data_IF_940361957041
#
_entry.id   IF_940361957041
#
_cell.length_a   1.000
_cell.length_b   1.000
_cell.length_c   1.000
_cell.angle_alpha   90.00
_cell.angle_beta   90.00
_cell.angle_gamma   90.00
#
_symmetry.space_group_name_H-M   'P 1'
#
loop_
_entity.id
_entity.type
_entity.pdbx_description
1 polymer ?
#
# COMPACT_ATOMS: atom_id res chain seq x y z
N UNK A 1 9.19 -54.62 9.08
CA UNK A 1 9.68 -53.11 9.37
C UNK A 1 10.07 -52.15 8.09
N UNK A 2 10.18 -52.28 7.15
CA UNK A 2 10.95 -51.16 5.79
C UNK A 2 9.38 -51.11 5.62
N UNK A 3 8.31 -51.44 5.48
CA UNK A 3 7.17 -50.91 5.00
C UNK A 3 6.47 -49.96 6.03
N UNK A 4 6.71 -50.35 7.23
CA UNK A 4 6.14 -48.88 8.04
C UNK A 4 7.22 -47.59 8.13
N UNK A 5 8.65 -47.71 8.25
CA UNK A 5 9.38 -46.66 7.71
C UNK A 5 8.83 -46.10 6.22
N UNK A 6 8.68 -46.71 5.60
CA UNK A 6 8.18 -46.39 4.24
C UNK A 6 6.70 -45.29 3.85
N UNK A 7 6.19 -45.62 5.01
CA UNK A 7 4.84 -45.09 5.16
C UNK A 7 4.85 -43.84 6.07
N UNK A 8 5.72 -43.63 7.02
CA UNK A 8 6.13 -42.45 8.16
C UNK A 8 6.63 -42.03 7.60
N UNK A 9 7.78 -42.25 6.38
CA UNK A 9 8.26 -41.17 5.20
C UNK A 9 7.60 -40.42 4.42
N UNK A 10 6.04 -40.96 3.60
CA UNK A 10 5.98 -40.72 2.65
C UNK A 10 4.04 -39.91 3.48
N UNK A 11 3.89 -39.59 5.06
CA UNK A 11 2.90 -39.21 5.40
C UNK A 11 3.66 -37.65 6.32
N UNK A 12 5.16 -37.75 6.71
CA UNK A 12 6.01 -36.86 6.52
C UNK A 12 5.95 -35.72 5.36
N UNK A 13 6.60 -36.51 4.62
CA UNK A 13 6.09 -35.76 3.39
C UNK A 13 5.02 -35.14 2.69
N UNK A 14 3.83 -35.57 2.76
CA UNK A 14 2.64 -35.04 2.69
C UNK A 14 2.12 -34.12 4.44
N UNK A 15 2.64 -34.29 5.67
CA UNK A 15 2.38 -32.92 5.99
C UNK A 15 3.26 -32.42 6.12
N UNK A 16 4.99 -32.03 5.22
CA UNK A 16 5.28 -31.38 4.99
C UNK A 16 4.69 -30.05 3.87
N UNK A 17 4.30 -31.18 3.01
CA UNK A 17 3.28 -30.56 2.01
C UNK A 17 2.27 -29.69 1.97
N UNK A 18 1.18 -30.26 3.32
CA UNK A 18 0.23 -29.64 3.88
C UNK A 18 0.19 -28.58 4.72
N UNK A 19 1.59 -27.82 4.82
CA UNK A 19 1.88 -26.73 5.27
C UNK A 19 2.37 -25.86 4.52
N UNK A 20 1.80 -25.54 3.59
CA UNK A 20 2.28 -24.28 2.73
C UNK A 20 1.29 -23.39 3.16
N UNK A 21 1.38 -22.53 4.69
CA UNK A 21 0.36 -21.55 4.87
C UNK A 21 0.17 -20.55 3.94
N UNK A 22 -1.56 -20.34 3.36
CA UNK A 22 -1.75 -19.37 2.49
C UNK A 22 -1.48 -18.15 3.13
N UNK A 23 -0.44 -17.69 3.06
CA UNK A 23 0.30 -16.24 3.45
C UNK A 23 -0.48 -15.32 2.19
N UNK A 24 -0.81 -14.12 2.46
CA UNK A 24 -1.94 -13.08 1.94
C UNK A 24 -1.52 -11.92 2.53
N UNK A 25 -1.69 -10.88 1.51
CA UNK A 25 -1.16 -9.89 0.66
C UNK A 25 -0.44 -10.69 -0.31
N UNK A 26 -0.15 -10.98 -1.38
CA UNK A 26 0.84 -11.89 -1.78
C UNK A 26 1.81 -12.04 -1.00
N UNK A 27 1.42 -13.13 -0.18
CA UNK A 27 2.71 -13.67 0.66
C UNK A 27 2.59 -12.95 2.45
N UNK A 28 1.55 -12.20 2.90
CA UNK A 28 1.30 -11.20 4.14
C UNK A 28 0.35 -12.54 4.93
N UNK A 29 -0.27 -11.84 5.91
CA UNK A 29 -0.91 -12.48 6.46
C UNK A 29 -1.81 -11.50 7.50
N UNK A 30 -3.09 -11.86 7.74
CA UNK A 30 -3.95 -10.79 8.10
C UNK A 30 -3.34 -9.87 9.64
N UNK A 31 -3.35 -8.87 8.99
CA UNK A 31 -3.20 -7.65 9.97
C UNK A 31 -3.62 -7.61 11.48
N UNK A 32 -2.80 -7.42 12.46
CA UNK A 32 -3.59 -6.94 13.91
C UNK A 32 -4.29 -5.61 13.36
N UNK A 33 -5.85 -5.62 14.51
CA UNK A 33 -5.98 -4.46 14.26
C UNK A 33 -5.06 -3.26 14.54
N UNK A 34 -4.79 -3.17 15.56
CA UNK A 34 -4.09 -2.04 16.11
C UNK A 34 -2.77 -1.39 14.77
N UNK A 35 -2.60 -2.04 14.07
CA UNK A 35 -1.60 -2.48 13.07
C UNK A 35 -1.93 -0.82 11.90
N UNK A 36 -3.07 -1.14 11.58
CA UNK A 36 -3.38 -0.48 10.30
C UNK A 36 -3.95 1.20 10.79
N UNK A 37 -3.91 1.64 11.94
CA UNK A 37 -5.00 2.68 12.58
C UNK A 37 -5.12 3.82 11.39
N UNK A 38 -3.81 3.98 10.49
CA UNK A 38 -3.94 4.94 9.63
C UNK A 38 -4.58 4.36 7.73
N UNK A 39 -4.51 3.55 7.76
CA UNK A 39 -5.15 2.97 6.60
C UNK A 39 -6.41 3.12 6.01
N UNK A 40 -6.59 3.55 5.01
CA UNK A 40 -8.35 4.27 4.24
C UNK A 40 -8.43 3.89 3.59
N UNK A 41 -9.59 3.35 3.52
CA UNK A 41 -10.24 2.86 2.65
C UNK A 41 -11.20 3.31 1.59
N UNK A 42 -10.72 3.62 0.24
CA UNK A 42 -11.48 4.18 -0.94
C UNK A 42 -12.32 3.53 -1.20
N UNK A 43 -13.74 3.92 -1.30
CA UNK A 43 -14.86 3.30 -2.14
C UNK A 43 -15.29 4.03 -2.85
N UNK A 44 -16.21 3.52 -3.80
CA UNK A 44 -16.77 4.07 -5.15
C UNK A 44 -18.31 3.21 -5.25
N UNK A 45 -19.35 3.55 -5.96
CA UNK A 45 -20.08 2.73 -6.24
C UNK A 45 -19.83 1.49 -7.48
N UNK A 46 -18.80 1.24 -7.29
CA UNK A 46 -18.39 -0.14 -7.97
C UNK A 46 -17.91 -1.02 -6.80
N UNK A 47 -17.55 -0.62 -5.34
CA UNK A 47 -17.27 -1.77 -4.65
C UNK A 47 -15.69 -0.29 -4.31
N UNK A 48 -14.69 -1.46 -3.74
CA UNK A 48 -13.71 -1.11 -3.51
C UNK A 48 -12.96 -0.76 -4.14
N UNK A 49 -12.30 0.76 -3.85
CA UNK A 49 -11.60 1.37 -5.35
C UNK A 49 -9.58 1.08 -5.46
N UNK A 50 -9.38 1.25 -4.21
CA UNK A 50 -8.03 1.87 -3.76
C UNK A 50 -7.64 2.17 -2.02
N UNK A 51 -6.41 2.01 -1.59
CA UNK A 51 -6.00 2.19 -0.23
C UNK A 51 -5.43 3.94 -0.12
N UNK A 52 -5.59 4.30 1.05
CA UNK A 52 -5.05 5.74 1.06
C UNK A 52 -4.21 5.68 2.50
N UNK A 53 -4.26 6.68 3.22
CA UNK A 53 -3.00 7.02 4.85
C UNK A 53 -3.73 8.47 4.95
N UNK A 54 -4.20 8.16 6.13
CA UNK A 54 -4.33 9.31 6.70
C UNK A 54 -3.45 9.64 7.52
N UNK A 55 -2.81 11.30 7.16
CA UNK A 55 -1.84 11.83 7.61
C UNK A 55 -2.08 12.96 8.46
N UNK A 56 -3.20 13.26 8.91
CA UNK A 56 -3.57 14.19 10.26
C UNK A 56 -5.00 14.18 9.73
N UNK A 57 -5.83 14.67 11.10
CA UNK A 57 -7.61 14.83 10.89
C UNK A 57 -8.15 15.27 9.50
N UNK A 58 -6.93 15.82 9.06
CA UNK A 58 -8.15 16.80 8.11
C UNK A 58 -7.44 16.34 6.60
N UNK A 59 -6.63 15.49 6.65
CA UNK A 59 -5.77 14.98 5.22
C UNK A 59 -5.50 13.17 5.50
N UNK A 60 -5.94 13.23 3.73
CA UNK A 60 -5.44 11.93 3.21
C UNK A 60 -4.19 11.98 1.83
N UNK A 61 -3.88 11.23 1.89
CA UNK A 61 -2.62 10.78 0.97
C UNK A 61 -3.10 9.08 0.37
N UNK A 62 -3.30 9.19 -1.01
CA UNK A 62 -3.16 7.88 -1.68
C UNK A 62 -2.15 8.45 -3.28
N UNK A 63 -2.88 7.15 -3.86
CA UNK A 63 -2.37 7.51 -5.60
C UNK A 63 -2.91 8.25 -6.28
N UNK A 64 -2.33 9.07 -7.48
CA UNK A 64 -3.17 9.97 -8.33
C UNK A 64 -4.06 9.31 -8.85
N UNK A 65 -3.69 7.81 -9.81
CA UNK A 65 -4.58 7.09 -10.09
C UNK A 65 -5.75 6.07 -9.66
N UNK A 66 -5.77 6.37 -8.33
CA UNK A 66 -7.17 6.56 -7.96
C UNK A 66 -8.21 7.49 -7.70
N UNK A 67 -7.78 8.54 -8.51
CA UNK A 67 -8.99 9.30 -8.57
C UNK A 67 -10.30 8.85 -9.23
N UNK A 68 -11.34 9.28 -8.32
CA UNK A 68 -12.54 8.69 -9.11
C UNK A 68 -13.39 10.01 -9.48
N UNK A 69 -14.28 9.96 -10.07
CA UNK A 69 -15.64 11.25 -9.88
C UNK A 69 -16.40 11.05 -8.44
N UNK A 70 -16.73 10.27 -7.78
CA UNK A 70 -17.56 9.95 -6.95
C UNK A 70 -17.03 8.78 -6.02
N UNK A 71 -16.24 8.93 -4.82
CA UNK A 71 -15.92 8.14 -3.81
C UNK A 71 -16.07 8.80 -2.48
N UNK A 72 -16.18 7.52 -1.59
CA UNK A 72 -16.15 7.87 -0.29
C UNK A 72 -14.76 7.18 0.40
N UNK A 73 -14.16 7.81 1.83
CA UNK A 73 -13.26 7.28 2.82
C UNK A 73 -13.68 6.51 3.80
N UNK A 74 -13.19 5.75 4.35
CA UNK A 74 -13.78 5.19 5.46
C UNK A 74 -12.40 4.80 6.35
N UNK A 75 -12.69 5.29 7.57
CA UNK A 75 -11.60 4.67 8.07
C UNK A 75 -12.19 4.00 9.61
N UNK A 76 -11.07 3.46 10.64
CA UNK A 76 -10.90 2.24 11.50
C UNK A 76 -11.53 1.10 10.70
N UNK A 77 -11.61 1.04 9.88
CA UNK A 77 -12.16 -0.34 8.66
C UNK A 77 -11.07 -1.60 9.42
N UNK A 78 -11.31 -2.82 9.72
CA UNK A 78 -10.82 -3.73 10.07
C UNK A 78 -11.34 -5.06 9.07
N UNK A 79 -12.64 -5.31 9.29
CA UNK A 79 -13.18 -6.18 7.87
C UNK A 79 -14.57 -5.31 7.25
N UNK A 80 -14.22 -6.05 6.27
CA UNK A 80 -15.02 -5.12 5.03
C UNK A 80 -16.80 -5.69 5.14
N UNK A 81 -16.92 -6.86 5.92
CA UNK A 81 -18.01 -7.29 6.19
C UNK A 81 -18.68 -7.32 7.79
N UNK A 82 -17.68 -6.85 8.72
CA UNK A 82 -18.17 -6.15 10.07
C UNK A 82 -17.70 -4.92 10.22
N UNK A 83 -18.69 -3.99 9.94
CA UNK A 83 -18.03 -3.01 10.76
C UNK A 83 -17.55 -2.43 12.16
N UNK A 84 -16.69 -1.68 12.34
CA UNK A 84 -16.19 -1.30 14.29
C UNK A 84 -16.76 -0.25 14.17
N UNK A 85 -17.06 0.21 15.25
CA UNK A 85 -18.18 0.99 16.24
C UNK A 85 -17.48 2.07 15.79
N UNK A 86 -16.43 2.47 15.69
CA UNK A 86 -15.68 3.90 16.08
C UNK A 86 -15.27 3.95 14.47
N UNK A 87 -15.50 3.36 12.86
CA UNK A 87 -16.04 3.76 11.77
C UNK A 87 -16.25 5.05 11.37
N UNK A 88 -15.07 5.63 10.67
CA UNK A 88 -15.74 6.98 10.38
C UNK A 88 -16.05 7.06 8.78
N UNK A 89 -16.65 8.00 8.39
CA UNK A 89 -16.96 7.89 6.74
C UNK A 89 -16.54 9.52 6.55
N UNK A 90 -15.98 10.05 5.33
CA UNK A 90 -15.76 11.56 4.65
C UNK A 90 -16.09 10.92 3.38
N UNK A 91 -15.94 12.23 2.69
CA UNK A 91 -15.83 12.63 0.97
C UNK A 91 -14.77 13.96 0.65
N UNK A 92 -14.21 13.46 -0.02
CA UNK A 92 -13.41 14.49 -0.70
C UNK A 92 -13.71 16.00 -0.71
N UNK A 93 -13.38 16.83 0.23
CA UNK A 93 -13.82 18.31 0.07
C UNK A 93 -13.05 18.94 -1.05
N UNK A 94 -11.74 18.86 -1.83
CA UNK A 94 -10.95 19.32 -2.16
C UNK A 94 -9.43 17.95 -2.37
N UNK A 95 -9.01 18.15 -3.65
CA UNK A 95 -8.27 16.69 -4.45
C UNK A 95 -7.02 17.54 -4.94
N UNK A 96 -6.21 17.42 -4.55
CA UNK A 96 -4.76 18.25 -5.20
C UNK A 96 -3.80 17.10 -5.68
N UNK A 97 -3.39 17.48 -7.15
CA UNK A 97 -2.54 16.57 -7.93
C UNK A 97 -1.08 16.79 -7.76
N UNK A 98 -0.48 16.15 -7.81
CA UNK A 98 1.00 16.47 -8.29
C UNK A 98 1.44 17.05 -9.53
N UNK A 99 0.67 16.18 -10.66
CA UNK A 99 0.83 16.65 -12.29
C UNK A 99 -0.60 17.13 -12.16
N UNK A 100 -0.83 18.29 -12.30
CA UNK A 100 -2.35 19.45 -13.06
C UNK A 100 -3.06 18.87 -13.76
N UNK A 101 -2.29 18.19 -15.22
CA UNK A 101 -2.41 17.52 -16.44
C UNK A 101 -2.85 16.08 -15.86
N UNK A 102 -3.07 15.70 -14.90
CA UNK A 102 -3.16 13.86 -14.44
C UNK A 102 -3.03 13.14 -15.98
N UNK A 103 -1.72 13.44 -16.15
CA UNK A 103 -1.07 12.45 -17.05
C UNK A 103 -0.48 11.39 -16.60
N UNK A 104 -1.13 10.53 -16.08
CA UNK A 104 -0.40 9.11 -15.31
C UNK A 104 0.34 8.59 -16.17
N UNK A 105 1.22 9.14 -17.21
CA UNK A 105 2.35 8.28 -17.67
C UNK A 105 3.61 8.63 -16.77
N UNK A 106 3.15 9.88 -16.72
CA UNK A 106 4.51 10.38 -15.28
C UNK A 106 4.32 9.98 -14.19
N UNK A 107 4.33 8.17 -14.04
CA UNK A 107 4.14 7.37 -12.39
C UNK A 107 5.48 7.86 -11.30
N UNK A 108 6.12 8.84 -11.49
CA UNK A 108 6.94 9.27 -10.52
C UNK A 108 5.68 10.56 -10.22
N UNK A 109 5.33 10.83 -10.18
CA UNK A 109 4.44 11.85 -9.66
C UNK A 109 2.77 11.77 -9.28
N UNK A 110 2.95 9.90 -9.55
CA UNK A 110 1.63 9.18 -8.81
C UNK A 110 0.92 9.81 -7.33
N UNK A 111 0.65 10.67 -6.70
CA UNK A 111 0.43 11.39 -5.69
C UNK A 111 -0.88 12.36 -5.72
N UNK A 112 -1.61 12.08 -4.73
CA UNK A 112 -3.06 12.78 -4.41
C UNK A 112 -3.25 12.89 -3.42
N UNK A 113 -3.32 14.29 -2.50
CA UNK A 113 -3.64 14.72 -1.67
C UNK A 113 -5.04 15.31 -1.51
N UNK A 114 -5.60 14.72 -0.37
CA UNK A 114 -7.80 14.99 -0.17
C UNK A 114 -7.52 15.52 0.95
N UNK A 115 -8.43 16.65 0.70
CA UNK A 115 -8.72 17.44 2.18
C UNK A 115 -10.08 16.72 2.52
N UNK A 116 -10.26 16.15 3.70
CA UNK A 116 -11.98 16.17 4.16
C UNK A 116 -12.49 17.03 4.19
N UNK A 117 -13.90 15.98 3.93
CA UNK A 117 -14.84 17.40 4.01
C UNK A 117 -15.10 17.96 5.68
N UNK A 118 -14.90 17.17 6.53
CA UNK A 118 -14.93 17.78 7.66
C UNK A 118 -13.91 16.35 8.92
N UNK A 119 -13.08 16.96 9.48
CA UNK A 119 -11.52 16.38 10.64
C UNK A 119 -12.38 14.49 10.98
N UNK A 120 -11.67 13.97 10.95
CA UNK A 120 -11.74 12.71 11.51
C UNK A 120 -11.27 12.56 13.08
N UNK A 121 -12.06 12.17 14.11
CA UNK A 121 -11.74 11.97 15.08
C UNK A 121 -10.59 10.29 15.21
N UNK A 122 -9.84 11.02 16.24
CA UNK A 122 -8.37 9.96 16.64
C UNK A 122 -9.64 8.83 17.41
N UNK A 123 -9.28 7.51 17.26
CA UNK A 123 -9.67 6.25 18.35
C UNK A 123 -8.96 5.02 18.77
N UNK A 124 -9.91 4.29 18.98
CA UNK A 124 -9.01 3.15 18.99
C UNK A 124 -8.28 2.68 17.44
N UNK A 125 -8.86 2.34 16.62
CA UNK A 125 -8.50 1.94 15.24
C UNK A 125 -8.26 3.24 14.31
N UNK A 126 -8.43 4.62 14.99
CA UNK A 126 -8.31 5.27 13.56
C UNK A 126 -6.76 6.92 14.46
N UNK A 127 -6.11 6.57 13.58
CA UNK A 127 -4.88 7.36 14.01
C UNK A 127 -4.24 7.82 12.97
N UNK A 128 -3.61 9.30 12.61
CA UNK A 128 -2.81 9.46 11.91
C UNK A 128 -1.00 8.71 11.74
N UNK A 129 -0.82 8.45 10.37
CA UNK A 129 0.92 8.18 10.39
C UNK A 129 1.92 9.29 10.04
N UNK A 130 2.86 9.55 10.62
CA UNK A 130 3.76 10.52 10.65
C UNK A 130 4.27 10.79 9.19
N UNK A 131 4.21 11.78 8.41
CA UNK A 131 4.65 12.31 6.94
C UNK A 131 6.79 11.87 7.99
N UNK A 132 7.86 11.26 6.66
CA UNK A 132 8.82 10.75 6.99
C UNK A 132 9.76 12.53 7.42
N UNK A 133 10.49 12.43 8.38
CA UNK A 133 11.15 13.42 8.90
C UNK A 133 12.74 13.43 8.39
N UNK A 134 13.52 12.20 7.58
CA UNK A 134 14.43 11.92 7.05
C UNK A 134 13.96 10.61 5.38
N UNK A 135 14.94 10.73 4.63
CA UNK A 135 14.91 10.41 3.49
C UNK A 135 15.14 8.48 3.97
N UNK A 136 14.34 7.74 2.89
CA UNK A 136 14.36 6.36 3.52
C UNK A 136 15.51 5.93 2.89
N UNK A 137 15.83 4.75 3.78
CA UNK A 137 17.31 4.00 3.84
C UNK A 137 16.91 2.83 3.22
N UNK A 138 18.16 2.13 2.07
CA UNK A 138 18.24 1.04 1.46
C UNK A 138 18.57 0.27 2.21
N UNK A 139 17.80 -1.31 2.23
CA UNK A 139 17.87 -2.26 2.79
C UNK A 139 17.42 -2.42 4.41
N UNK A 140 16.72 -1.15 4.49
CA UNK A 140 15.57 -0.85 5.59
C UNK A 140 14.52 -2.20 5.09
N UNK A 141 13.96 -2.83 6.19
CA UNK A 141 12.81 -3.51 6.41
C UNK A 141 11.39 -2.91 6.18
N UNK A 142 10.39 -3.07 5.19
CA UNK A 142 8.92 -1.96 4.66
C UNK A 142 8.11 -2.91 5.29
N UNK A 143 7.18 -2.42 6.02
CA UNK A 143 5.82 -2.81 6.14
C UNK A 143 4.93 -2.27 5.18
N UNK A 144 4.17 -3.11 4.24
CA UNK A 144 3.26 -3.03 3.65
C UNK A 144 1.48 -3.37 3.82
N UNK A 145 0.47 -2.65 3.63
CA UNK A 145 -0.44 -3.53 3.78
C UNK A 145 -1.73 -2.89 3.02
N UNK A 146 -2.99 -4.03 2.99
CA UNK A 146 -4.13 -3.31 2.33
C UNK A 146 -4.91 -4.79 2.00
N UNK A 147 -6.22 -4.64 1.48
CA UNK A 147 -7.20 -5.32 0.93
C UNK A 147 -7.24 -5.78 -0.43
N UNK A 148 -6.06 -5.77 -1.04
CA UNK A 148 -5.70 -6.07 -2.63
C UNK A 148 -5.37 -7.81 -2.88
N UNK A 149 -5.62 -8.06 -3.76
CA UNK A 149 -5.57 -9.32 -4.17
C UNK A 149 -4.64 -10.08 -3.64
N UNK A 150 -4.83 -11.42 -3.23
CA UNK A 150 -3.95 -12.35 -2.53
C UNK A 150 -3.62 -13.66 -3.30
N UNK A 151 -4.17 -13.64 -4.33
CA UNK A 151 -3.91 -14.75 -5.33
C UNK A 151 -4.01 -14.25 -6.46
N UNK A 152 -3.47 -15.56 -7.43
CA UNK A 152 -3.10 -14.93 -8.85
C UNK A 152 -3.03 -16.30 -9.86
N UNK A 153 -3.60 -16.71 -10.85
CA UNK A 153 -4.79 -15.91 -11.47
C UNK A 153 -5.71 -15.83 -11.03
N UNK A 154 -6.60 -16.33 -10.56
CA UNK A 154 -7.76 -16.24 -9.93
C UNK A 154 -7.75 -15.25 -8.40
N UNK A 155 -7.94 -13.64 -8.78
CA UNK A 155 -7.86 -13.02 -7.81
C UNK A 155 -8.66 -12.77 -6.63
N UNK A 156 -8.83 -13.19 -5.65
CA UNK A 156 -9.18 -13.00 -4.11
C UNK A 156 -8.93 -12.07 -3.23
N UNK A 157 -9.81 -11.24 -2.82
CA UNK A 157 -9.89 -10.07 -1.99
C UNK A 157 -10.38 -10.79 -0.41
N UNK A 158 -9.28 -10.16 0.83
CA UNK A 158 -9.31 -10.51 2.07
C UNK A 158 -10.57 -9.73 2.73
N UNK A 159 -11.39 -10.34 3.53
CA UNK A 159 -12.00 -9.47 3.97
C UNK A 159 -11.36 -8.28 5.14
N UNK A 160 -10.60 -9.03 5.66
CA UNK A 160 -9.40 -8.21 7.09
C UNK A 160 -8.36 -7.82 6.02
N UNK A 161 -7.38 -6.86 6.13
CA UNK A 161 -6.59 -6.31 5.80
C UNK A 161 -5.16 -7.41 5.74
N UNK A 162 -4.45 -7.04 4.81
CA UNK A 162 -2.98 -8.34 4.90
C UNK A 162 -1.78 -6.99 5.07
N UNK A 163 -0.59 -8.04 5.89
CA UNK A 163 0.33 -7.16 6.48
C UNK A 163 1.77 -8.03 5.92
N UNK A 164 2.62 -7.60 5.11
CA UNK A 164 3.85 -8.33 4.98
C UNK A 164 5.18 -7.29 5.14
N UNK A 165 6.25 -7.65 5.59
CA UNK A 165 7.39 -7.36 5.31
C UNK A 165 8.19 -7.05 4.25
N UNK A 166 8.63 -6.29 4.09
CA UNK A 166 9.55 -6.36 1.79
C UNK A 166 10.65 -5.27 2.66
N UNK A 167 11.49 -5.42 1.82
CA UNK A 167 12.59 -4.84 1.69
C UNK A 167 13.24 -3.81 0.95
N UNK A 168 13.44 -2.65 1.50
CA UNK A 168 13.81 -1.20 0.20
C UNK A 168 14.81 -1.35 -0.63
N UNK A 169 15.18 -1.90 -1.50
CA UNK A 169 16.50 -1.48 -2.74
C UNK A 169 16.50 -0.01 -3.51
N UNK A 170 17.75 -0.28 -3.74
CA UNK A 170 18.24 0.87 -4.98
C UNK A 170 17.09 1.10 -5.89
N UNK A 171 16.63 1.99 -6.37
CA UNK A 171 15.70 1.97 -7.36
C UNK A 171 15.87 1.42 -8.52
N UNK A 172 17.15 1.14 -9.12
CA UNK A 172 18.05 0.88 -9.96
C UNK A 172 17.81 -0.85 -10.32
N UNK A 173 17.14 -1.58 -9.12
CA UNK A 173 16.42 -2.92 -9.02
C UNK A 173 15.21 -2.58 -9.88
N UNK A 174 14.56 -1.51 -9.36
CA UNK A 174 13.35 -2.13 -10.33
C UNK A 174 13.28 -1.48 -11.53
N UNK A 175 14.35 -0.68 -11.77
CA UNK A 175 14.57 0.12 -13.78
C UNK A 175 15.05 -1.15 -14.29
N UNK A 176 15.62 -1.99 -13.45
CA UNK A 176 16.26 -3.05 -13.91
C UNK A 176 15.07 -4.59 -14.43
N UNK A 177 14.37 -4.51 -13.73
CA UNK A 177 12.96 -5.67 -13.42
C UNK A 177 12.28 -5.10 -14.40
N UNK A 178 11.46 -4.15 -14.50
CA UNK A 178 10.19 -2.85 -15.30
C UNK A 178 10.94 -2.94 -16.64
N UNK A 179 11.57 -3.10 -17.36
CA UNK A 179 12.30 -2.88 -18.56
C UNK A 179 11.38 -1.89 -19.45
N UNK A 180 11.53 -0.58 -19.65
CA UNK A 180 11.16 0.44 -20.26
C UNK A 180 9.43 1.16 -19.48
N UNK A 181 9.44 0.69 -18.09
CA UNK A 181 8.45 1.49 -17.40
C UNK A 181 9.65 2.54 -16.31
N UNK A 182 8.93 3.65 -16.08
CA UNK A 182 9.53 4.42 -15.20
C UNK A 182 9.81 4.42 -13.93
N UNK A 183 11.12 3.62 -13.31
CA UNK A 183 11.58 3.52 -12.24
C UNK A 183 12.41 4.43 -12.05
N UNK A 184 12.37 5.40 -11.30
CA UNK A 184 13.67 6.67 -11.56
C UNK A 184 13.90 6.55 -10.00
N UNK A 185 15.09 7.72 -9.72
CA UNK A 185 15.24 8.18 -7.95
C UNK A 185 14.25 9.17 -7.60
N UNK A 186 12.53 9.07 -8.24
CA UNK A 186 11.64 9.70 -7.22
C UNK A 186 10.82 8.55 -6.68
N UNK A 187 10.97 7.31 -7.55
CA UNK A 187 10.27 6.54 -6.35
C UNK A 187 11.06 5.57 -6.08
N UNK A 188 10.36 4.71 -5.20
CA UNK A 188 10.58 4.08 -4.31
C UNK A 188 10.90 2.25 -5.02
N UNK A 189 11.60 1.42 -4.66
CA UNK A 189 11.92 0.00 -5.33
C UNK A 189 11.89 -0.48 -3.80
N UNK A 190 10.54 -1.85 -3.90
CA UNK A 190 10.46 -2.48 -2.57
C UNK A 190 10.19 -3.75 -2.47
N UNK A 191 10.40 -4.96 -2.09
CA UNK A 191 9.78 -6.08 -2.36
C UNK A 191 10.80 -7.58 -1.53
N UNK A 192 10.30 -8.54 -2.34
CA UNK A 192 11.15 -9.78 -1.99
C UNK A 192 11.91 -10.38 -2.68
N UNK A 193 13.20 -10.48 -3.36
CA UNK A 193 13.62 -10.86 -4.82
C UNK A 193 13.47 -12.04 -4.73
N UNK A 194 13.46 -12.96 -3.93
CA UNK A 194 12.81 -14.63 -3.85
C UNK A 194 11.27 -14.65 -4.50
N UNK A 195 10.83 -13.62 -4.46
CA UNK A 195 9.22 -13.55 -5.09
C UNK A 195 8.25 -13.69 -3.47
N UNK A 196 7.20 -14.32 -3.95
CA UNK A 196 6.38 -14.56 -2.56
C UNK A 196 5.76 -13.86 -1.62
N UNK A 197 6.13 -12.15 -1.82
CA UNK A 197 5.73 -11.18 -1.06
C UNK A 197 5.88 -10.21 -2.07
N UNK A 198 4.44 -9.45 -2.01
CA UNK A 198 4.01 -8.07 -2.84
C UNK A 198 3.26 -7.00 -2.43
N UNK A 199 2.91 -5.91 -2.60
CA UNK A 199 1.24 -5.47 -2.94
C UNK A 199 0.73 -5.63 -4.27
N UNK A 200 0.03 -5.69 -4.34
CA UNK A 200 -0.96 -6.61 -5.79
C UNK A 200 -2.29 -5.49 -6.18
N UNK A 201 -3.29 -5.75 -7.13
CA UNK A 201 -4.19 -4.97 -7.63
C UNK A 201 -5.10 -5.18 -6.05
N UNK A 202 -5.52 -3.31 -5.71
CA UNK A 202 -6.57 -3.13 -4.78
C UNK A 202 -5.49 -2.74 -3.56
N UNK A 203 -4.00 -2.98 -3.53
CA UNK A 203 -3.29 -2.02 -2.62
C UNK A 203 -3.14 -1.01 -2.82
N UNK A 204 -3.53 -0.29 -4.19
CA UNK A 204 -3.03 1.01 -4.87
C UNK A 204 -3.27 1.97 -3.84
N UNK A 205 -2.22 2.86 -3.43
CA UNK A 205 -2.77 4.25 -2.78
C UNK A 205 -2.15 3.79 -1.29
N UNK A 206 -1.98 2.63 -0.70
CA UNK A 206 -1.64 2.58 0.54
C UNK A 206 -0.34 2.72 1.24
N UNK A 207 0.08 2.55 2.25
CA UNK A 207 0.99 3.04 2.56
C UNK A 207 2.05 2.00 2.28
N UNK A 208 3.59 2.65 2.32
CA UNK A 208 4.88 1.99 2.44
C UNK A 208 5.43 2.30 3.58
N UNK A 209 5.69 1.75 4.62
CA UNK A 209 5.54 2.27 5.68
C UNK A 209 6.94 1.39 6.51
N UNK A 210 8.67 2.19 6.77
CA UNK A 210 10.10 1.97 6.98
C UNK A 210 10.02 2.67 8.46
N UNK A 211 10.32 2.27 9.26
CA UNK A 211 11.53 2.63 10.16
C UNK A 211 10.10 3.45 10.76
N UNK A 212 8.70 3.34 11.17
CA UNK A 212 7.36 3.67 11.30
C UNK A 212 6.97 5.03 10.79
N UNK A 213 7.43 5.22 9.55
CA UNK A 213 7.44 7.08 9.09
C UNK A 213 6.66 6.31 7.70
N UNK A 214 5.90 6.86 7.08
CA UNK A 214 5.19 6.76 5.79
C UNK A 214 6.03 7.25 4.72
N UNK A 215 6.59 6.05 4.56
CA UNK A 215 8.26 6.77 3.24
C UNK A 215 7.61 6.56 1.76
N UNK A 216 6.66 5.35 1.09
CA UNK A 216 5.75 5.10 0.23
C UNK A 216 4.68 4.85 -0.12
N UNK A 217 3.78 5.33 -1.19
CA UNK A 217 2.61 4.79 -1.66
C UNK A 217 2.63 4.23 -2.81
N UNK A 218 1.87 2.80 -2.32
CA UNK A 218 1.76 1.67 -3.05
C UNK A 218 1.44 2.48 -4.57
N UNK A 219 2.23 2.26 -5.84
CA UNK A 219 1.46 2.89 -7.15
C UNK A 219 1.64 1.77 -8.23
N UNK A 220 2.77 0.85 -8.70
CA UNK A 220 2.86 -0.03 -9.81
C UNK A 220 3.67 -1.55 -9.49
N UNK A 221 3.79 -2.09 -10.12
CA UNK A 221 4.64 -3.14 -9.75
C UNK A 221 4.26 -4.43 -11.32
N UNK A 222 4.82 -5.44 -10.95
CA UNK A 222 4.78 -6.73 -12.11
C UNK A 222 3.40 -6.97 -12.27
N UNK A 223 3.12 -7.39 -13.60
CA UNK A 223 2.12 -8.72 -13.44
C UNK A 223 2.47 -9.89 -14.07
N UNK A 224 2.44 -11.09 -13.44
CA UNK A 224 1.77 -11.26 -11.94
C UNK A 224 2.29 -10.83 -11.05
N UNK A 225 1.55 -10.53 -9.41
CA UNK A 225 2.62 -9.71 -8.32
C UNK A 225 3.32 -10.91 -7.69
N UNK A 226 4.40 -10.07 -7.23
CA UNK A 226 5.24 -11.10 -6.32
C UNK A 226 5.87 -12.30 -6.86
N UNK A 227 6.21 -11.84 -8.23
CA UNK A 227 7.49 -11.87 -9.03
C UNK A 227 8.69 -12.47 -8.57
N UNK A 228 9.66 -13.54 -8.45
CA UNK A 228 10.84 -13.32 -8.17
C UNK A 228 11.40 -12.20 -9.35
N UNK A 229 12.75 -10.97 -8.20
CA UNK A 229 13.32 -10.18 -8.95
C UNK A 229 12.28 -9.23 -9.63
N UNK A 230 11.01 -9.27 -9.16
CA UNK A 230 10.18 -7.83 -10.08
C UNK A 230 9.48 -7.12 -8.56
N UNK A 231 10.05 -6.60 -8.12
CA UNK A 231 9.80 -5.89 -6.53
C UNK A 231 8.99 -4.74 -6.72
N UNK A 232 7.71 -4.38 -5.97
CA UNK A 232 6.76 -3.27 -6.53
C UNK A 232 7.44 -2.23 -6.51
N UNK A 233 7.03 -0.96 -7.28
CA UNK A 233 7.33 0.10 -7.18
C UNK A 233 6.35 1.43 -6.69
N UNK A 234 6.59 1.87 -5.44
CA UNK A 234 6.20 2.89 -4.75
C UNK A 234 6.28 4.50 -5.14
N UNK A 235 5.63 5.29 -4.67
CA UNK A 235 5.45 7.21 -5.24
C UNK A 235 6.63 7.39 -3.54
N UNK A 236 7.71 8.07 -3.81
CA UNK A 236 8.57 8.51 -2.91
C UNK A 236 8.09 9.68 -2.04
N UNK A 237 7.62 9.39 -0.58
CA UNK A 237 6.54 10.65 -0.03
C UNK A 237 7.66 11.41 0.42
N UNK A 238 8.90 11.42 0.44
CA UNK A 238 9.80 12.18 1.00
C UNK A 238 10.44 13.31 0.31
N UNK A 239 10.19 13.16 -0.98
CA UNK A 239 10.71 13.89 -2.44
C UNK A 239 9.32 15.01 -2.28
N UNK A 240 8.10 14.60 -2.21
CA UNK A 240 6.91 15.02 -2.03
C UNK A 240 6.40 15.77 -0.88
N UNK A 241 7.40 16.36 0.39
CA UNK A 241 7.27 16.73 1.87
C UNK A 241 6.81 18.01 1.24
N UNK A 242 7.73 19.18 0.52
CA UNK A 242 7.12 20.56 0.55
C UNK A 242 5.73 20.96 -0.36
N UNK A 243 5.76 20.25 -1.27
CA UNK A 243 4.40 20.22 -1.83
C UNK A 243 3.24 19.76 -1.06
N UNK A 244 3.27 18.63 0.23
CA UNK A 244 2.44 18.54 0.85
C UNK A 244 2.14 19.60 2.32
N UNK A 245 3.35 19.39 2.30
CA UNK A 245 3.11 20.69 3.40
C UNK A 245 2.83 22.15 3.22
N UNK A 246 2.95 22.50 2.13
CA UNK A 246 3.03 24.04 1.23
C UNK A 246 0.84 23.74 0.66
N UNK A 247 0.14 22.91 0.15
CA UNK A 247 -0.82 22.64 0.19
C UNK A 247 -1.55 22.37 1.41
N UNK A 248 -1.09 22.00 2.48
CA UNK A 248 -1.46 22.04 4.20
C UNK A 248 -1.68 22.86 4.98
N UNK A 249 -1.11 23.81 4.35
CA UNK A 249 -0.73 25.29 4.67
C UNK A 249 -1.74 26.15 4.05
N UNK A 250 -1.75 25.85 3.15
CA UNK A 250 -2.99 27.00 2.40
C UNK A 250 -2.51 27.13 0.41
N UNK A 251 -1.34 26.68 0.84
CA UNK A 251 -1.01 27.18 -0.34
C UNK A 251 -1.30 26.41 -1.67
N UNK A 252 -2.48 26.34 -2.23
CA UNK A 252 -3.31 25.59 -3.03
C UNK A 252 -2.15 25.48 -4.45
N UNK A 253 -1.60 26.78 -4.93
CA UNK A 253 -1.15 26.42 -6.36
C UNK A 253 0.43 26.38 -5.98
N UNK A 254 0.74 25.68 -4.74
CA UNK A 254 2.57 25.19 -4.76
C UNK A 254 2.46 24.09 -5.62
N UNK A 255 3.78 24.30 -6.06
CA UNK A 255 3.86 22.91 -7.86
C UNK A 255 4.96 22.11 -7.22
N UNK A 256 4.59 21.30 -8.06
CA UNK A 256 5.10 19.59 -6.95
C UNK A 256 6.60 19.63 -7.85
N UNK A 257 7.47 19.44 -7.09
CA UNK A 257 8.68 19.16 -7.51
C UNK A 257 8.87 18.38 -9.13
N UNK A 258 9.82 18.76 -10.12
CA UNK A 258 10.22 18.71 -11.33
C UNK A 258 10.85 16.68 -11.50
#
# INVERSE_FOLDING_TARGET
MVLIRVLANLLILQLSYAQKSSELVVGGRPCNINEHRSLVVLFNSSGFLCGGTLINQDWVVTAAHCDSNNFQMIFGVHSKNVPNEDEQRRVPKEKFFCDSNKNYTQWNKDIMLIRLNSPVNNSTHIAPLSLPSSPPIVGSVCRIMGWGTITFPNETYPDVPHCANINLFNYTVCHGAHAGLPATSRTLCAGVLEGGKDTCKGDSGGPLICNGQFQGIVSWGGHPCAQPREPGVYTKVFDHLDWIQNIIAGNTTATCPL
#
